data_IF_505904132521
#
_entry.id   IF_505904132521
#
_cell.length_a   1.000
_cell.length_b   1.000
_cell.length_c   1.000
_cell.angle_alpha   90.00
_cell.angle_beta   90.00
_cell.angle_gamma   90.00
#
_symmetry.space_group_name_H-M   'P 1'
#
loop_
_entity.id
_entity.type
_entity.pdbx_description
1 polymer ?
#
# COMPACT_ATOMS: atom_id res chain seq x y z
N UNK A 1 -23.73 20.20 0.81
CA UNK A 1 -22.96 18.62 1.76
C UNK A 1 -24.10 17.74 1.51
N UNK A 2 -23.24 16.66 1.28
CA UNK A 2 -24.11 15.30 1.16
C UNK A 2 -24.13 14.85 2.49
N UNK A 3 -25.00 14.50 2.78
CA UNK A 3 -25.32 13.70 4.02
C UNK A 3 -24.28 12.53 4.25
N UNK A 4 -23.86 11.82 5.50
CA UNK A 4 -23.07 10.75 5.69
C UNK A 4 -23.98 9.83 5.16
N UNK A 5 -25.62 9.31 5.30
CA UNK A 5 -26.22 8.51 4.82
C UNK A 5 -26.51 8.51 3.04
N UNK A 6 -26.60 9.80 2.50
CA UNK A 6 -26.48 10.00 0.99
C UNK A 6 -25.05 8.78 0.33
N UNK A 7 -23.95 9.77 1.04
CA UNK A 7 -22.64 8.84 0.99
C UNK A 7 -22.71 7.69 0.88
N UNK A 8 -22.88 6.65 2.31
CA UNK A 8 -22.95 5.60 2.59
C UNK A 8 -24.22 4.46 1.57
N UNK A 9 -24.78 5.09 1.27
CA UNK A 9 -25.99 4.98 -0.24
C UNK A 9 -25.67 4.77 -1.51
N UNK A 10 -24.81 5.81 -1.58
CA UNK A 10 -23.99 6.03 -3.03
C UNK A 10 -22.99 4.94 -3.27
N UNK A 11 -22.58 5.04 -2.50
CA UNK A 11 -20.67 3.68 -2.10
C UNK A 11 -21.73 2.24 -2.42
N UNK A 12 -22.45 2.06 -1.27
CA UNK A 12 -23.16 0.51 -1.32
C UNK A 12 -23.89 0.58 -2.98
N UNK A 13 -24.54 1.27 -3.31
CA UNK A 13 -25.14 1.04 -5.02
C UNK A 13 -23.97 0.72 -6.17
N UNK A 14 -22.81 1.98 -5.94
CA UNK A 14 -21.49 1.65 -6.60
C UNK A 14 -21.21 -0.06 -6.93
N UNK A 15 -20.88 -0.25 -5.28
CA UNK A 15 -20.02 -1.46 -4.98
C UNK A 15 -21.28 -2.78 -5.79
N UNK A 16 -22.48 -2.64 -5.74
CA UNK A 16 -23.52 -3.47 -5.98
C UNK A 16 -23.87 -3.76 -7.41
N UNK A 17 -23.39 -2.42 -8.13
CA UNK A 17 -22.99 -2.44 -9.56
C UNK A 17 -21.57 -3.00 -10.54
N UNK A 18 -20.84 -3.07 -9.35
CA UNK A 18 -19.41 -3.78 -9.51
C UNK A 18 -19.98 -4.97 -9.72
N UNK A 19 -20.11 -5.82 -8.34
CA UNK A 19 -20.45 -7.02 -8.15
C UNK A 19 -21.33 -7.87 -9.21
N UNK A 20 -22.57 -7.04 -9.79
CA UNK A 20 -23.30 -7.99 -10.77
C UNK A 20 -22.27 -7.74 -11.91
N UNK A 21 -21.61 -6.53 -12.25
CA UNK A 21 -20.71 -6.91 -13.32
C UNK A 21 -19.37 -7.77 -13.74
N UNK A 22 -18.89 -8.00 -12.61
CA UNK A 22 -17.74 -8.52 -12.28
C UNK A 22 -18.08 -10.07 -11.57
N UNK A 23 -18.89 -10.13 -10.89
CA UNK A 23 -18.97 -11.47 -9.88
C UNK A 23 -20.46 -11.95 -10.73
N UNK A 24 -21.18 -11.94 -11.45
CA UNK A 24 -21.85 -12.46 -11.89
C UNK A 24 -22.43 -13.93 -11.52
N UNK A 25 -21.22 -14.71 -12.15
CA UNK A 25 -21.38 -16.19 -11.81
C UNK A 25 -21.27 -16.62 -10.96
N UNK A 26 -20.58 -15.93 -10.02
CA UNK A 26 -20.33 -15.96 -8.25
C UNK A 26 -21.53 -15.52 -7.34
N UNK A 27 -22.14 -14.64 -7.60
CA UNK A 27 -23.32 -14.42 -7.27
C UNK A 27 -24.77 -15.56 -7.60
N UNK A 28 -24.99 -16.13 -8.76
CA UNK A 28 -25.85 -16.80 -9.52
C UNK A 28 -25.67 -18.38 -8.50
N UNK A 29 -24.15 -18.79 -8.19
CA UNK A 29 -24.19 -19.25 -7.71
C UNK A 29 -24.30 -19.37 -6.22
N UNK A 30 -24.19 -18.01 -5.46
CA UNK A 30 -24.17 -18.04 -3.65
C UNK A 30 -25.80 -18.25 -3.85
N UNK A 31 -27.13 -17.10 -4.61
CA UNK A 31 -28.42 -17.36 -4.42
C UNK A 31 -28.59 -19.11 -4.64
N UNK A 32 -27.82 -19.68 -5.84
CA UNK A 32 -28.41 -20.67 -5.51
C UNK A 32 -28.15 -22.28 -4.66
N UNK A 33 -27.15 -21.57 -3.64
CA UNK A 33 -26.74 -22.37 -2.72
C UNK A 33 -25.49 -23.74 -3.28
N UNK A 34 -25.05 -23.28 -4.23
CA UNK A 34 -24.36 -24.38 -4.88
C UNK A 34 -22.86 -23.68 -5.75
N UNK A 35 -21.89 -23.11 -4.59
CA UNK A 35 -20.85 -22.34 -4.58
C UNK A 35 -19.85 -23.96 -5.25
N UNK A 36 -19.34 -23.16 -6.52
CA UNK A 36 -18.48 -24.38 -7.36
C UNK A 36 -17.29 -23.75 -7.34
N UNK A 37 -17.20 -22.71 -7.51
CA UNK A 37 -15.57 -22.14 -7.30
C UNK A 37 -14.63 -22.21 -6.07
N UNK A 38 -13.79 -23.12 -5.80
CA UNK A 38 -13.11 -23.87 -4.79
C UNK A 38 -12.68 -22.46 -3.99
N UNK A 39 -12.12 -21.26 -4.49
CA UNK A 39 -11.53 -19.96 -3.53
C UNK A 39 -12.68 -19.12 -3.39
N UNK A 40 -14.10 -19.57 -3.50
CA UNK A 40 -14.79 -18.81 -2.92
C UNK A 40 -15.51 -20.18 -1.73
N UNK A 41 -15.20 -21.28 -1.73
CA UNK A 41 -16.24 -22.03 -1.01
C UNK A 41 -15.56 -21.91 0.24
N UNK A 42 -13.88 -21.70 0.21
CA UNK A 42 -13.10 -21.31 1.47
C UNK A 42 -13.40 -20.15 2.10
N UNK A 43 -14.35 -19.01 1.64
CA UNK A 43 -14.92 -17.25 2.45
C UNK A 43 -16.54 -17.15 2.65
N UNK A 44 -17.16 -18.90 2.67
CA UNK A 44 -18.48 -18.85 3.07
C UNK A 44 -19.20 -17.80 2.83
N UNK A 45 -19.12 -17.06 1.24
CA UNK A 45 -20.02 -15.67 1.14
C UNK A 45 -20.97 -15.94 1.46
N UNK A 46 -21.87 -14.87 1.54
CA UNK A 46 -23.51 -14.61 1.97
C UNK A 46 -23.83 -13.10 1.15
N UNK A 47 -25.08 -13.01 0.86
CA UNK A 47 -25.58 -11.95 0.98
C UNK A 47 -26.13 -11.00 2.41
N UNK A 48 -25.84 -9.74 2.20
CA UNK A 48 -26.34 -8.92 3.29
C UNK A 48 -27.51 -8.00 3.48
N UNK A 49 -28.37 -7.69 4.54
CA UNK A 49 -29.33 -6.97 4.03
C UNK A 49 -29.28 -5.76 2.77
N UNK A 50 -28.67 -5.23 2.60
CA UNK A 50 -28.25 -4.75 1.13
C UNK A 50 -27.98 -5.58 -0.11
N UNK A 51 -28.84 -6.68 -0.26
CA UNK A 51 -28.08 -6.90 -1.17
C UNK A 51 -26.70 -7.28 -2.06
N UNK A 52 -25.67 -7.16 -0.36
CA UNK A 52 -24.24 -7.05 -1.34
C UNK A 52 -23.63 -8.23 -0.61
N UNK A 53 -22.78 -8.90 -1.70
CA UNK A 53 -21.95 -10.01 -1.55
C UNK A 53 -21.17 -10.01 -0.56
N UNK A 54 -20.94 -10.39 0.63
CA UNK A 54 -20.31 -10.52 1.84
C UNK A 54 -19.20 -11.78 1.87
N UNK A 55 -17.76 -11.70 2.31
CA UNK A 55 -17.18 -12.78 2.54
C UNK A 55 -17.43 -13.00 4.38
N UNK A 56 -17.57 -14.72 4.80
CA UNK A 56 -17.59 -14.99 6.01
C UNK A 56 -16.25 -15.42 6.51
N UNK A 57 -16.15 -15.79 7.60
CA UNK A 57 -14.95 -16.57 8.32
C UNK A 57 -14.94 -16.76 9.27
N UNK A 58 -13.66 -16.90 10.01
CA UNK A 58 -13.15 -17.35 11.32
C UNK A 58 -13.36 -16.27 12.40
N UNK A 59 -13.91 -15.25 11.93
CA UNK A 59 -13.86 -14.27 13.07
C UNK A 59 -15.29 -13.96 12.88
N UNK A 60 -16.12 -14.72 12.79
CA UNK A 60 -17.63 -14.07 12.92
C UNK A 60 -17.98 -13.72 14.59
N UNK A 61 -17.56 -14.53 15.58
CA UNK A 61 -17.61 -14.45 17.10
C UNK A 61 -17.01 -13.49 17.46
N UNK A 62 -15.76 -12.83 16.42
CA UNK A 62 -15.36 -11.59 17.34
C UNK A 62 -16.00 -10.60 17.90
N UNK A 63 -15.48 -9.64 18.50
CA UNK A 63 -16.23 -8.29 19.15
C UNK A 63 -15.90 -7.12 18.25
N UNK A 64 -15.31 -7.62 17.20
CA UNK A 64 -14.74 -6.62 16.00
C UNK A 64 -16.09 -6.21 15.11
N UNK A 65 -15.77 -4.81 14.59
CA UNK A 65 -17.25 -4.06 14.01
C UNK A 65 -17.64 -5.04 12.34
N UNK A 66 -19.17 -5.14 12.39
CA UNK A 66 -18.94 -6.06 10.88
C UNK A 66 -18.84 -5.79 9.56
N UNK A 67 -18.59 -4.56 9.22
CA UNK A 67 -17.48 -4.42 8.09
C UNK A 67 -16.16 -5.49 8.51
N UNK A 68 -15.49 -5.33 9.29
CA UNK A 68 -14.36 -5.68 9.56
C UNK A 68 -14.45 -7.71 9.43
N UNK A 69 -15.58 -7.57 10.30
CA UNK A 69 -16.28 -9.54 10.21
C UNK A 69 -16.26 -10.32 9.15
N UNK A 70 -16.96 -9.24 7.92
CA UNK A 70 -17.72 -9.61 6.89
C UNK A 70 -17.48 -8.97 5.81
N UNK A 71 -16.51 -8.65 5.23
CA UNK A 71 -15.65 -7.47 4.22
C UNK A 71 -16.33 -7.88 3.09
N UNK A 72 -17.16 -6.43 2.50
CA UNK A 72 -17.22 -6.76 1.25
C UNK A 72 -16.86 -7.08 -0.07
N UNK A 73 -17.37 -8.12 -0.66
CA UNK A 73 -16.21 -8.71 -1.71
C UNK A 73 -16.13 -7.90 -3.07
N UNK A 74 -15.20 -8.02 -3.21
CA UNK A 74 -14.60 -7.41 -4.66
C UNK A 74 -14.03 -7.93 -5.59
N UNK A 75 -14.19 -7.45 -7.04
CA UNK A 75 -13.39 -8.38 -7.96
C UNK A 75 -12.18 -8.01 -8.10
N UNK A 76 -11.36 -8.20 -9.00
CA UNK A 76 -10.03 -7.56 -8.89
C UNK A 76 -9.73 -6.95 -10.18
N UNK A 77 -10.53 -6.79 -10.60
CA UNK A 77 -11.18 -6.19 -11.88
C UNK A 77 -11.92 -4.82 -11.84
N UNK A 78 -11.87 -4.28 -12.85
CA UNK A 78 -13.17 -2.82 -13.05
C UNK A 78 -11.58 -1.50 -12.13
N UNK A 79 -12.50 -0.12 -12.79
CA UNK A 79 -11.83 0.61 -12.39
C UNK A 79 -12.13 1.23 -10.82
N UNK A 80 -12.97 1.09 -10.51
CA UNK A 80 -13.66 0.98 -8.98
C UNK A 80 -12.73 0.89 -8.09
N UNK A 81 -11.83 -0.35 -8.15
CA UNK A 81 -11.34 -1.45 -7.28
C UNK A 81 -10.11 -0.54 -7.33
N UNK A 82 -9.50 -0.11 -8.32
CA UNK A 82 -8.38 0.63 -8.44
C UNK A 82 -8.56 2.61 -7.74
N UNK A 83 -9.22 3.03 -8.09
CA UNK A 83 -9.60 4.63 -7.41
C UNK A 83 -10.42 4.12 -5.95
N UNK A 84 -10.19 2.80 -5.43
CA UNK A 84 -10.86 2.85 -4.08
C UNK A 84 -9.25 2.36 -3.62
N UNK A 85 -8.69 1.59 -4.09
CA UNK A 85 -7.22 1.30 -3.70
C UNK A 85 -6.56 2.61 -4.00
N UNK A 86 -6.46 3.13 -4.69
CA UNK A 86 -5.59 4.61 -4.84
C UNK A 86 -6.14 5.53 -3.56
N UNK A 87 -7.63 5.94 -3.11
CA UNK A 87 -8.03 6.51 -2.21
C UNK A 87 -7.43 6.05 -0.75
N UNK A 88 -7.94 4.93 -0.49
CA UNK A 88 -7.10 4.36 0.96
C UNK A 88 -5.52 4.39 0.56
N UNK A 89 -4.82 4.17 -0.11
CA UNK A 89 -3.09 4.57 -0.24
C UNK A 89 -3.15 6.16 0.13
N UNK A 90 -3.44 6.99 -0.45
CA UNK A 90 -3.24 8.38 -0.38
C UNK A 90 -3.84 8.86 1.22
N UNK A 91 -5.15 8.38 1.16
CA UNK A 91 -5.54 8.61 3.31
C UNK A 91 -5.06 8.19 3.97
N UNK A 92 -4.15 7.29 3.84
CA UNK A 92 -2.63 6.56 4.84
C UNK A 92 -1.32 7.04 4.29
N UNK A 93 -1.17 8.04 3.98
CA UNK A 93 0.01 9.05 3.89
C UNK A 93 0.83 8.15 2.67
N UNK A 94 0.12 7.57 1.95
CA UNK A 94 0.62 6.62 1.22
C UNK A 94 1.71 5.34 1.33
N UNK A 95 0.77 4.56 2.22
CA UNK A 95 1.24 3.57 3.09
C UNK A 95 1.87 2.58 1.33
N UNK A 96 2.79 1.66 2.52
CA UNK A 96 3.29 0.63 1.73
C UNK A 96 1.97 -0.56 0.87
N UNK A 97 2.33 -1.31 0.13
CA UNK A 97 2.02 -2.31 -0.45
C UNK A 97 1.11 -3.80 0.95
N UNK A 98 1.06 -3.79 1.81
CA UNK A 98 0.86 -3.90 3.40
C UNK A 98 0.10 -3.29 4.12
N UNK A 99 0.21 -1.82 3.94
CA UNK A 99 -0.10 -1.18 4.91
C UNK A 99 -1.47 -0.66 3.95
N UNK A 100 -1.51 -0.51 3.35
CA UNK A 100 -3.21 -0.30 2.21
C UNK A 100 -3.65 -1.35 2.02
N UNK A 101 -3.19 -2.95 2.21
CA UNK A 101 -3.54 -3.72 2.11
C UNK A 101 -4.32 -3.90 3.33
N UNK A 102 -4.08 -4.19 5.17
CA UNK A 102 -4.43 -4.32 5.77
C UNK A 102 -5.97 -3.04 6.00
N UNK A 103 -5.55 -1.89 5.61
CA UNK A 103 -6.18 -0.46 5.47
C UNK A 103 -7.79 -1.15 4.48
N UNK A 104 -7.57 -1.76 3.96
CA UNK A 104 -8.84 -2.50 2.34
C UNK A 104 -9.36 -3.29 3.42
N UNK A 105 -8.02 -4.22 3.74
CA UNK A 105 -9.26 -5.19 4.63
C UNK A 105 -9.93 -5.71 5.83
N UNK A 106 -10.04 -4.39 6.42
CA UNK A 106 -10.72 -3.95 7.37
C UNK A 106 -12.30 -3.96 6.58
N UNK A 107 -12.35 -3.19 5.69
CA UNK A 107 -13.95 -3.23 4.94
C UNK A 107 -14.16 -4.03 3.70
N UNK A 108 -13.30 -4.49 2.60
CA UNK A 108 -13.19 -5.09 1.46
C UNK A 108 -12.42 -6.03 1.31
N UNK A 109 -12.60 -6.99 0.73
CA UNK A 109 -12.14 -8.46 0.79
C UNK A 109 -11.98 -8.58 -1.04
N UNK A 110 -10.75 -8.04 -1.31
CA UNK A 110 -10.81 -8.05 -3.09
C UNK A 110 -9.84 -9.35 -3.47
N UNK A 111 -10.29 -9.97 -4.00
CA UNK A 111 -9.84 -11.12 -4.63
C UNK A 111 -8.32 -10.81 -5.86
N UNK A 112 -7.70 -11.44 -4.93
CA UNK A 112 -6.12 -11.66 -5.57
C UNK A 112 -5.66 -10.19 -5.30
N UNK A 113 -6.14 -9.35 -3.92
CA UNK A 113 -5.58 -7.96 -3.53
C UNK A 113 -4.51 -7.47 -3.79
N UNK A 114 -3.14 -8.25 -3.27
CA UNK A 114 -1.66 -8.06 -3.50
C UNK A 114 -1.27 -7.55 -4.47
N UNK A 115 -1.97 -8.33 -5.64
CA UNK A 115 -1.82 -8.33 -7.09
C UNK A 115 -2.01 -6.90 -7.56
N UNK A 116 -3.46 -6.64 -7.23
CA UNK A 116 -4.05 -5.19 -7.44
C UNK A 116 -3.77 -4.15 -7.29
N UNK A 117 -3.40 -4.04 -5.69
CA UNK A 117 -2.19 -2.94 -4.78
C UNK A 117 -1.28 -2.93 -5.57
N UNK A 118 -0.66 -3.95 -5.76
CA UNK A 118 1.00 -3.87 -6.28
C UNK A 118 1.22 -3.60 -7.54
N UNK A 119 -0.23 -3.06 -8.69
CA UNK A 119 0.12 -2.63 -9.61
C UNK A 119 -0.40 -0.83 -9.57
N UNK A 120 -1.33 -1.17 -8.84
CA UNK A 120 -1.78 0.80 -8.54
C UNK A 120 -0.47 1.25 -7.91
N UNK A 121 -0.14 1.12 -7.32
CA UNK A 121 1.23 1.56 -6.01
C UNK A 121 2.46 1.62 -7.04
N UNK A 122 2.52 1.22 -8.20
CA UNK A 122 3.62 0.82 -8.79
C UNK A 122 3.51 2.59 -9.55
N UNK A 123 2.32 2.13 -9.77
CA UNK A 123 1.93 3.78 -10.68
C UNK A 123 1.80 5.32 -10.25
N UNK A 124 2.04 4.96 -8.36
CA UNK A 124 1.61 6.41 -7.80
C UNK A 124 3.02 7.14 -8.08
N UNK A 125 3.06 8.40 -8.68
CA UNK A 125 3.94 9.58 -8.87
C UNK A 125 4.68 9.81 -7.71
N UNK A 126 3.96 9.90 -6.59
CA UNK A 126 4.66 10.38 -5.01
C UNK A 126 5.51 9.45 -4.38
N UNK A 127 5.23 8.03 -4.65
CA UNK A 127 5.42 7.26 -4.31
C UNK A 127 6.89 6.97 -5.08
N UNK A 128 6.81 6.61 -6.28
CA UNK A 128 7.73 6.84 -7.40
C UNK A 128 8.86 7.47 -6.75
N UNK A 129 8.78 9.18 -6.72
CA UNK A 129 10.00 10.25 -6.74
C UNK A 129 10.40 9.86 -5.10
N UNK A 130 9.44 9.18 -4.23
CA UNK A 130 10.18 9.04 -2.81
C UNK A 130 11.16 7.86 -2.84
N UNK A 131 10.94 7.10 -3.73
CA UNK A 131 11.46 5.86 -3.77
C UNK A 131 13.13 5.78 -4.06
N UNK A 132 14.03 5.58 -3.27
CA UNK A 132 15.42 5.74 -3.83
C UNK A 132 15.91 4.77 -4.47
N UNK A 133 16.50 5.00 -5.54
CA UNK A 133 17.31 4.46 -6.38
C UNK A 133 18.64 4.69 -6.14
N UNK A 134 19.00 3.23 -5.61
CA UNK A 134 19.95 3.07 -4.70
C UNK A 134 21.19 2.71 -6.00
N UNK A 135 21.76 3.91 -6.97
CA UNK A 135 22.26 3.48 -8.10
C UNK A 135 23.58 2.82 -7.21
N UNK A 136 24.33 1.74 -7.46
CA UNK A 136 25.69 1.49 -7.02
C UNK A 136 26.52 1.68 -8.34
N UNK A 137 27.25 2.73 -8.04
CA UNK A 137 28.47 3.01 -9.24
C UNK A 137 29.06 1.76 -9.07
N UNK A 138 29.42 0.95 -10.52
CA UNK A 138 30.35 0.31 -10.26
C UNK A 138 31.98 0.86 -9.58
N UNK A 139 32.67 -0.10 -8.98
CA UNK A 139 33.37 0.24 -8.19
C UNK A 139 34.75 0.88 -9.26
N UNK A 140 35.23 1.99 -9.00
CA UNK A 140 36.26 3.02 -9.79
C UNK A 140 37.86 1.70 -9.27
N UNK A 141 38.70 1.78 -10.29
CA UNK A 141 39.85 1.23 -10.13
C UNK A 141 40.56 2.20 -8.98
N UNK A 142 41.34 1.36 -7.72
CA UNK A 142 41.88 1.78 -7.40
C UNK A 142 42.90 3.06 -7.77
N UNK A 143 43.56 3.88 -7.24
CA UNK A 143 44.49 4.76 -7.71
C UNK A 143 46.05 3.88 -7.22
N UNK A 144 47.14 4.27 -7.94
CA UNK A 144 48.37 3.75 -8.00
C UNK A 144 48.82 3.50 -6.64
N UNK A 145 49.00 4.91 -6.27
CA UNK A 145 48.89 5.27 -4.69
C UNK A 145 48.60 4.51 -3.79
N UNK A 146 46.96 3.92 -3.75
CA UNK A 146 46.91 2.80 -3.17
C UNK A 146 47.25 1.35 -3.00
N UNK A 147 47.70 1.18 -4.45
CA UNK A 147 48.23 -0.17 -4.31
C UNK A 147 50.01 -0.67 -4.40
N UNK A 148 50.75 0.68 -4.55
CA UNK A 148 51.50 0.70 -5.05
C UNK A 148 52.94 0.50 -3.52
N UNK A 149 54.04 -0.24 -3.35
CA UNK A 149 54.23 -0.29 -1.99
C UNK A 149 55.27 0.80 -1.91
N UNK A 150 55.10 2.00 -1.11
CA UNK A 150 55.23 2.93 -1.16
C UNK A 150 55.55 3.51 0.18
N UNK A 151 56.90 3.74 0.75
CA UNK A 151 57.65 3.80 1.85
C UNK A 151 56.60 4.84 2.76
N UNK A 152 56.28 4.91 3.85
CA UNK A 152 55.74 5.55 4.97
C UNK A 152 55.84 7.29 4.88
N UNK A 153 55.01 8.04 4.53
CA UNK A 153 55.16 9.40 4.47
C UNK A 153 55.69 9.94 3.23
N UNK A 154 55.77 9.02 2.57
CA UNK A 154 56.41 9.21 0.73
C UNK A 154 55.36 9.99 0.25
N UNK A 155 53.94 10.32 0.32
CA UNK A 155 53.31 11.12 -0.17
C UNK A 155 51.54 11.16 0.92
N UNK A 156 51.70 12.23 1.01
CA UNK A 156 50.63 12.84 2.32
C UNK A 156 49.89 13.53 1.75
N UNK A 157 48.17 13.38 1.92
CA UNK A 157 47.11 13.99 1.45
C UNK A 157 46.95 15.21 2.73
N UNK A 158 46.42 16.41 2.09
CA UNK A 158 45.96 17.68 2.91
C UNK A 158 44.94 17.68 2.22
N UNK A 159 43.67 18.53 3.24
CA UNK A 159 42.61 18.53 2.79
C UNK A 159 42.30 19.45 3.51
N UNK A 160 41.52 20.56 3.40
CA UNK A 160 41.15 22.08 3.90
C UNK A 160 39.80 21.60 4.49
N UNK A 161 40.29 21.52 6.05
CA UNK A 161 38.92 21.88 6.66
C UNK A 161 37.94 22.89 6.74
N UNK A 162 36.59 22.86 6.15
CA UNK A 162 35.70 23.89 6.34
C UNK A 162 36.07 24.89 7.18
N UNK A 163 34.61 26.21 6.72
CA UNK A 163 34.83 27.10 7.50
C UNK A 163 35.02 27.10 8.97
N UNK A 164 36.12 27.01 9.73
CA UNK A 164 35.80 27.11 11.32
C UNK A 164 35.50 28.34 12.03
N UNK A 165 34.66 28.08 12.88
CA UNK A 165 33.75 29.65 13.17
C UNK A 165 35.04 29.62 14.52
N UNK A 166 35.55 30.93 14.16
CA UNK A 166 36.83 31.40 15.28
C UNK A 166 35.47 31.87 16.17
N UNK A 167 35.73 31.81 17.73
CA UNK A 167 34.80 32.19 18.79
C UNK A 167 35.80 33.36 18.88
N UNK A 168 35.92 34.53 18.97
CA UNK A 168 36.87 35.76 19.10
C UNK A 168 36.43 35.63 20.73
N UNK A 169 37.13 35.15 21.84
CA UNK A 169 36.74 35.73 23.14
C UNK A 169 37.87 37.31 23.33
N UNK A 170 36.76 38.55 23.15
CA UNK A 170 37.07 39.18 23.92
C UNK A 170 37.66 39.51 24.63
N UNK A 171 39.18 39.76 25.17
CA UNK A 171 39.89 39.63 26.80
C UNK A 171 39.39 41.30 26.72
N UNK A 172 38.26 41.54 27.35
CA UNK A 172 37.91 43.39 28.10
C UNK A 172 39.51 43.19 28.93
N UNK A 173 40.31 43.68 28.37
CA UNK A 173 41.57 44.59 29.28
C UNK A 173 40.60 45.62 30.50
N UNK A 174 40.64 45.31 31.30
CA UNK A 174 40.20 46.05 32.56
C UNK A 174 41.17 47.30 32.98
#
# INVERSE_FOLDING_TARGET
MLTIQEQSNATNKLIRLVQQRYLKEEIEQVKGNAVKFKYLKKLNPFFDSHDLLRVGGRLSQSELAYDKRFPLLLPSKGNFVKLLISEIHVVHLHAGIQGTHFALSQNFWIISSKRVIRSVLSKCISCWRLKPSNYQPPMGALPDLRISKVKPFSCVGVDFGGPLKRVIHSVLSK
#
